data_IF_503801195352
#
_entry.id   IF_503801195352
#
_cell.length_a   1.000
_cell.length_b   1.000
_cell.length_c   1.000
_cell.angle_alpha   90.00
_cell.angle_beta   90.00
_cell.angle_gamma   90.00
#
_symmetry.space_group_name_H-M   'P 1'
#
loop_
_entity.id
_entity.type
_entity.pdbx_description
1 polymer ?
#
# COMPACT_ATOMS: atom_id res chain seq x y z
N UNK A 1 -11.32 -23.02 -8.56
CA UNK A 1 -10.48 -23.63 -9.75
C UNK A 1 -8.86 -23.59 -9.11
N UNK A 2 -8.54 -24.65 -9.43
CA UNK A 2 -7.37 -24.80 -8.55
C UNK A 2 -6.14 -25.38 -9.55
N UNK A 3 -4.78 -24.86 -9.37
CA UNK A 3 -3.84 -25.30 -10.63
C UNK A 3 -3.12 -26.67 -9.91
N UNK A 4 -2.75 -27.32 -10.84
CA UNK A 4 -2.16 -28.75 -10.86
C UNK A 4 -0.37 -28.47 -10.37
N UNK A 5 -0.04 -28.70 -9.17
CA UNK A 5 1.33 -28.58 -9.12
C UNK A 5 2.50 -29.22 -9.64
N UNK A 6 2.14 -30.12 -10.32
CA UNK A 6 2.91 -31.03 -11.58
C UNK A 6 2.93 -30.74 -12.74
N UNK A 7 1.92 -30.21 -12.64
CA UNK A 7 1.68 -29.76 -15.07
C UNK A 7 1.13 -28.45 -15.06
N UNK A 8 0.70 -27.51 -13.95
CA UNK A 8 0.45 -26.29 -14.21
C UNK A 8 -1.01 -26.22 -14.97
N UNK A 9 -1.44 -27.68 -14.74
CA UNK A 9 -2.92 -27.28 -15.47
C UNK A 9 -3.95 -26.93 -14.62
N UNK A 10 -4.75 -25.74 -15.18
CA UNK A 10 -6.13 -25.67 -14.38
C UNK A 10 -7.02 -26.41 -14.21
N UNK A 11 -7.29 -27.08 -12.98
CA UNK A 11 -8.28 -27.86 -13.15
C UNK A 11 -9.58 -27.49 -12.31
N UNK A 12 -10.62 -26.84 -13.52
CA UNK A 12 -12.47 -27.10 -13.11
C UNK A 12 -12.76 -27.63 -11.69
N UNK A 13 -12.78 -28.94 -11.68
CA UNK A 13 -13.16 -29.90 -11.18
C UNK A 13 -12.93 -29.84 -9.54
N UNK A 14 -13.25 -29.44 -8.34
CA UNK A 14 -12.86 -29.07 -6.98
C UNK A 14 -12.61 -30.52 -6.07
N UNK A 15 -13.88 -31.70 -6.77
CA UNK A 15 -13.55 -32.84 -5.91
C UNK A 15 -12.73 -33.79 -6.78
N UNK A 16 -11.78 -33.54 -7.64
CA UNK A 16 -11.41 -34.09 -8.50
C UNK A 16 -9.74 -34.38 -7.46
N UNK A 17 -10.08 -35.88 -7.06
CA UNK A 17 -8.28 -35.91 -6.22
C UNK A 17 -6.97 -36.23 -7.08
N UNK A 18 -7.05 -36.35 -8.46
CA UNK A 18 -6.38 -36.58 -9.37
C UNK A 18 -6.53 -35.77 -10.77
N UNK A 19 -5.15 -34.99 -10.91
CA UNK A 19 -5.14 -34.09 -11.94
C UNK A 19 -5.74 -35.03 -13.08
N UNK A 20 -6.66 -34.49 -14.26
CA UNK A 20 -7.31 -35.35 -15.42
C UNK A 20 -6.05 -35.26 -16.69
N UNK A 21 -5.71 -34.30 -16.64
CA UNK A 21 -4.36 -34.41 -17.72
C UNK A 21 -3.18 -35.22 -17.19
N UNK A 22 -2.42 -34.54 -16.37
CA UNK A 22 -1.22 -35.64 -15.92
C UNK A 22 -1.38 -36.88 -14.85
N UNK A 23 -2.60 -37.03 -14.48
CA UNK A 23 -2.93 -38.09 -13.34
C UNK A 23 -2.17 -38.38 -11.99
N UNK A 24 -1.73 -36.99 -11.67
CA UNK A 24 -0.73 -37.00 -10.85
C UNK A 24 -1.61 -36.75 -9.63
N UNK A 25 -1.31 -37.18 -8.42
CA UNK A 25 -2.43 -37.13 -7.13
C UNK A 25 -2.10 -35.72 -6.77
N UNK A 26 -3.40 -35.12 -6.44
CA UNK A 26 -3.33 -33.98 -5.37
C UNK A 26 -2.55 -33.64 -4.35
N UNK A 27 -2.10 -32.93 -3.87
CA UNK A 27 -1.71 -32.47 -2.23
C UNK A 27 -2.36 -33.46 -1.01
N UNK A 28 -2.36 -33.59 -0.15
CA UNK A 28 -2.49 -34.57 0.71
C UNK A 28 -4.16 -33.60 1.65
N UNK A 29 -3.70 -32.25 1.63
CA UNK A 29 -4.89 -31.41 2.12
C UNK A 29 -6.20 -31.49 1.44
N UNK A 30 -6.05 -31.37 0.01
CA UNK A 30 -6.92 -31.47 -0.59
C UNK A 30 -7.93 -32.71 -0.83
N UNK A 31 -7.10 -33.53 -0.76
CA UNK A 31 -7.59 -34.99 -0.13
C UNK A 31 -8.50 -35.40 0.49
N UNK A 32 -7.96 -34.62 1.99
CA UNK A 32 -9.04 -34.98 3.16
C UNK A 32 -9.98 -33.66 2.96
N UNK A 33 -9.82 -32.65 2.60
CA UNK A 33 -11.20 -31.86 2.28
C UNK A 33 -12.07 -32.10 1.39
N UNK A 34 -11.90 -33.04 0.44
CA UNK A 34 -12.72 -33.35 -0.68
C UNK A 34 -13.19 -34.82 0.43
N UNK A 35 -12.42 -35.44 0.86
CA UNK A 35 -12.91 -36.93 1.41
C UNK A 35 -14.17 -36.49 2.62
N UNK A 36 -13.71 -35.04 3.22
CA UNK A 36 -14.71 -34.86 4.95
C UNK A 36 -16.07 -34.56 3.79
N UNK A 37 -15.84 -33.41 2.02
CA UNK A 37 -17.18 -33.14 2.38
C UNK A 37 -17.91 -34.54 1.50
N UNK A 38 -17.47 -35.84 1.29
CA UNK A 38 -18.12 -36.82 0.14
C UNK A 38 -18.76 -37.34 2.01
N UNK A 39 -18.05 -37.67 3.04
CA UNK A 39 -18.68 -38.13 4.36
C UNK A 39 -19.69 -37.27 4.87
N UNK A 40 -19.54 -36.00 4.73
CA UNK A 40 -20.93 -34.84 4.96
C UNK A 40 -22.18 -35.31 4.01
N UNK A 41 -21.56 -35.63 2.40
CA UNK A 41 -22.52 -35.53 1.52
C UNK A 41 -23.24 -36.88 2.28
N UNK A 42 -22.71 -38.01 2.72
CA UNK A 42 -23.40 -39.42 2.89
C UNK A 42 -24.13 -39.34 3.75
N UNK A 43 -24.06 -38.88 5.00
CA UNK A 43 -24.54 -38.45 6.17
C UNK A 43 -26.15 -37.85 5.87
N UNK A 44 -26.29 -36.55 4.98
CA UNK A 44 -27.58 -36.07 4.40
C UNK A 44 -27.71 -37.39 3.44
N UNK A 45 -27.83 -38.30 2.84
CA UNK A 45 -28.53 -39.35 2.40
C UNK A 45 -29.45 -40.28 2.97
N UNK A 46 -28.85 -40.59 4.41
CA UNK A 46 -29.74 -41.54 5.44
C UNK A 46 -30.70 -41.10 5.45
N UNK A 47 -31.08 -39.78 5.56
CA UNK A 47 -32.12 -39.47 6.33
C UNK A 47 -33.48 -39.49 4.97
N UNK A 48 -34.40 -40.79 5.33
CA UNK A 48 -35.18 -40.95 3.86
C UNK A 48 -35.96 -39.83 3.83
N UNK A 49 -36.77 -40.61 2.97
CA UNK A 49 -37.74 -39.28 2.40
C UNK A 49 -39.27 -39.38 3.02
N UNK A 50 -39.18 -39.77 4.11
CA UNK A 50 -40.74 -39.99 5.32
C UNK A 50 -40.53 -39.45 6.39
N UNK A 51 -40.83 -38.27 7.06
CA UNK A 51 -40.85 -37.87 8.31
C UNK A 51 -40.54 -36.58 8.99
N UNK A 52 -39.59 -35.83 7.64
CA UNK A 52 -38.93 -34.30 8.15
C UNK A 52 -40.20 -33.03 7.44
N UNK A 53 -41.44 -33.34 7.71
CA UNK A 53 -41.51 -32.02 7.75
C UNK A 53 -41.23 -31.44 9.28
N UNK A 54 -39.65 -31.15 8.78
CA UNK A 54 -39.38 -30.32 9.98
C UNK A 54 -39.48 -29.12 9.02
N UNK A 55 -40.21 -27.88 9.57
CA UNK A 55 -40.58 -27.07 9.88
C UNK A 55 -39.00 -26.35 10.11
N UNK A 56 -38.57 -26.08 8.77
CA UNK A 56 -37.40 -25.30 8.93
C UNK A 56 -37.84 -23.88 9.33
N UNK A 57 -37.04 -23.48 10.66
CA UNK A 57 -37.63 -22.63 11.66
C UNK A 57 -37.05 -20.95 10.24
N UNK A 58 -37.75 -20.63 10.49
CA UNK A 58 -37.24 -19.38 9.27
C UNK A 58 -36.27 -18.61 9.69
N UNK A 59 -35.80 -19.13 8.34
CA UNK A 59 -34.45 -18.33 8.64
C UNK A 59 -33.95 -16.87 8.64
N UNK A 60 -34.23 -16.55 10.00
CA UNK A 60 -33.80 -14.86 10.31
C UNK A 60 -33.43 -14.41 8.96
N UNK A 61 -34.28 -13.44 8.37
CA UNK A 61 -33.88 -12.62 7.47
C UNK A 61 -32.66 -12.25 7.56
N UNK A 62 -32.28 -11.81 9.14
CA UNK A 62 -31.46 -10.90 10.12
C UNK A 62 -30.15 -11.51 9.87
N UNK A 63 -29.80 -12.67 9.68
CA UNK A 63 -28.74 -13.65 9.08
C UNK A 63 -27.93 -12.89 8.07
N UNK A 64 -28.92 -12.06 7.10
CA UNK A 64 -27.66 -11.74 6.07
C UNK A 64 -26.14 -11.31 6.69
N UNK A 65 -25.28 -11.71 5.83
CA UNK A 65 -23.79 -12.00 6.70
C UNK A 65 -23.39 -10.11 6.47
N UNK A 66 -23.62 -9.85 7.73
CA UNK A 66 -23.27 -8.41 8.38
C UNK A 66 -21.95 -9.04 8.87
N UNK A 67 -20.80 -10.02 8.69
CA UNK A 67 -19.67 -10.44 8.91
C UNK A 67 -19.23 -9.82 8.31
N UNK A 68 -19.00 -9.55 6.75
CA UNK A 68 -18.18 -9.39 6.10
C UNK A 68 -17.51 -8.29 4.91
N UNK A 69 -18.85 -7.13 5.55
CA UNK A 69 -18.76 -6.09 5.03
C UNK A 69 -17.54 -5.22 5.95
N UNK A 70 -16.66 -5.38 7.34
CA UNK A 70 -16.23 -4.81 8.20
C UNK A 70 -14.74 -5.21 7.69
N UNK A 71 -14.27 -6.59 7.01
CA UNK A 71 -13.28 -6.47 6.70
C UNK A 71 -12.65 -5.75 5.36
N UNK A 72 -13.73 -5.28 4.43
CA UNK A 72 -13.27 -4.41 2.80
C UNK A 72 -13.08 -3.23 3.76
N UNK A 73 -13.95 -2.32 4.66
CA UNK A 73 -13.55 -1.55 5.02
C UNK A 73 -12.23 -0.97 5.82
N UNK A 74 -11.69 -2.02 6.13
CA UNK A 74 -10.42 -2.31 6.97
C UNK A 74 -9.55 -2.63 5.69
N UNK A 75 -9.63 -3.24 4.58
CA UNK A 75 -8.96 -3.30 3.89
C UNK A 75 -8.69 -1.69 2.62
N UNK A 76 -10.22 -1.57 2.38
CA UNK A 76 -9.80 0.16 1.95
C UNK A 76 -9.33 1.07 2.81
N UNK A 77 -9.34 0.72 4.17
CA UNK A 77 -8.15 1.91 4.85
C UNK A 77 -6.84 1.79 4.93
N UNK A 78 -6.62 0.00 5.24
CA UNK A 78 -5.37 -0.14 4.95
C UNK A 78 -4.06 0.02 3.46
N UNK A 79 -5.12 0.18 3.16
CA UNK A 79 -4.92 0.56 1.39
C UNK A 79 -4.38 1.74 1.03
N UNK A 80 -5.52 2.59 1.23
CA UNK A 80 -5.48 4.17 1.49
C UNK A 80 -4.35 4.63 2.57
N UNK A 81 -3.79 3.83 3.68
CA UNK A 81 -2.46 4.08 4.46
C UNK A 81 -1.44 3.61 3.84
N UNK A 82 -0.98 2.67 2.99
CA UNK A 82 -0.33 2.19 2.33
C UNK A 82 0.10 3.38 1.63
N UNK A 83 -0.74 3.62 0.26
CA UNK A 83 -0.86 4.50 -0.85
C UNK A 83 -0.44 6.16 -0.34
N UNK A 84 -0.83 6.54 0.98
CA UNK A 84 -0.57 8.01 1.67
C UNK A 84 1.13 7.70 1.96
N UNK A 85 1.38 6.57 2.37
CA UNK A 85 3.06 6.44 3.09
C UNK A 85 3.71 6.61 2.05
N UNK A 86 3.19 5.54 0.74
CA UNK A 86 4.23 5.35 -0.48
C UNK A 86 4.13 6.33 -1.64
N UNK A 87 3.20 6.58 -1.35
CA UNK A 87 3.22 7.84 -2.61
C UNK A 87 4.33 9.06 -2.50
N UNK A 88 3.94 9.54 -1.29
CA UNK A 88 4.83 10.55 -1.20
C UNK A 88 6.23 10.89 -1.90
N UNK A 89 7.45 9.77 -1.12
CA UNK A 89 8.72 9.45 -1.02
C UNK A 89 8.74 8.90 -2.41
N UNK A 90 8.03 8.41 -3.42
CA UNK A 90 8.06 8.07 -5.08
C UNK A 90 7.79 9.67 -5.39
N UNK A 91 6.88 10.03 -5.10
CA UNK A 91 7.11 11.32 -5.80
C UNK A 91 7.89 12.42 -5.65
N UNK A 92 8.89 12.62 -4.08
CA UNK A 92 9.75 12.97 -3.95
C UNK A 92 11.05 12.64 -4.75
N UNK A 93 11.14 11.16 -5.10
CA UNK A 93 12.29 10.72 -5.59
C UNK A 93 12.45 11.03 -6.91
N UNK A 94 11.03 11.12 -7.81
CA UNK A 94 10.79 11.80 -8.47
C UNK A 94 11.46 13.44 -9.16
N UNK A 95 10.84 14.39 -8.05
CA UNK A 95 10.89 15.59 -7.93
C UNK A 95 12.85 15.87 -7.76
N UNK A 96 13.36 14.76 -7.23
CA UNK A 96 14.92 14.82 -7.12
C UNK A 96 15.64 14.67 -8.25
N UNK A 97 15.14 13.66 -9.29
CA UNK A 97 15.82 12.89 -10.07
C UNK A 97 15.52 13.38 -11.34
N UNK A 98 14.21 13.81 -11.34
CA UNK A 98 14.28 15.11 -12.99
C UNK A 98 15.03 16.59 -12.96
N UNK A 99 15.50 17.56 -11.49
CA UNK A 99 16.09 18.29 -11.80
C UNK A 99 17.48 17.87 -12.22
N UNK A 100 17.85 16.42 -11.58
CA UNK A 100 19.40 15.75 -11.26
C UNK A 100 19.65 15.60 -13.29
N UNK A 101 18.88 15.15 -13.74
CA UNK A 101 18.69 14.69 -15.22
C UNK A 101 18.75 16.12 -16.07
N UNK A 102 17.90 17.22 -16.16
CA UNK A 102 18.08 18.62 -16.37
C UNK A 102 19.34 18.89 -16.24
N UNK A 103 20.03 18.83 -15.06
CA UNK A 103 21.54 19.20 -14.60
C UNK A 103 22.75 18.65 -15.79
N UNK A 104 22.57 17.25 -15.31
CA UNK A 104 23.57 16.62 -16.36
C UNK A 104 23.13 16.95 -18.19
N UNK A 105 22.09 17.33 -18.54
CA UNK A 105 22.42 18.15 -19.83
C UNK A 105 22.92 19.54 -19.50
N UNK A 106 22.84 20.37 -19.00
CA UNK A 106 23.19 21.99 -18.77
C UNK A 106 24.54 22.38 -18.54
N UNK A 107 25.28 21.07 -17.71
CA UNK A 107 26.53 21.32 -17.28
C UNK A 107 27.69 21.13 -18.70
N UNK A 108 27.25 20.98 -20.45
CA UNK A 108 27.86 21.08 -21.30
C UNK A 108 28.14 22.32 -21.11
N UNK A 109 27.43 23.90 -20.38
CA UNK A 109 27.55 25.31 -21.12
C UNK A 109 28.70 25.61 -20.38
N UNK A 110 29.71 26.16 -20.20
CA UNK A 110 30.29 26.45 -19.16
C UNK A 110 30.07 27.62 -18.54
N UNK A 111 28.99 28.64 -19.46
CA UNK A 111 29.35 30.25 -19.38
C UNK A 111 28.55 30.53 -18.39
N UNK A 112 26.84 29.84 -18.69
CA UNK A 112 25.89 29.77 -17.71
C UNK A 112 25.65 29.00 -16.53
N UNK A 113 26.70 27.89 -16.23
CA UNK A 113 26.78 27.52 -14.83
C UNK A 113 26.44 28.24 -13.97
N UNK A 114 26.94 29.47 -13.31
CA UNK A 114 27.41 29.68 -12.16
C UNK A 114 25.45 30.50 -11.74
N UNK A 115 24.70 31.02 -13.22
CA UNK A 115 23.71 31.70 -12.82
C UNK A 115 22.21 30.27 -12.85
N UNK A 116 22.75 29.75 -13.89
CA UNK A 116 21.57 28.09 -13.53
C UNK A 116 22.00 27.47 -12.26
N UNK A 117 22.97 27.48 -11.46
CA UNK A 117 23.01 26.83 -10.36
C UNK A 117 22.49 27.81 -9.18
N UNK A 118 22.66 28.82 -9.15
CA UNK A 118 21.93 30.12 -8.23
C UNK A 118 20.27 29.47 -8.89
N UNK A 119 19.78 29.41 -9.89
CA UNK A 119 18.40 29.72 -10.27
C UNK A 119 17.98 28.07 -10.01
N UNK A 120 18.22 27.12 -10.16
CA UNK A 120 18.35 25.76 -9.34
C UNK A 120 18.26 25.50 -8.09
N UNK A 121 19.03 25.78 -7.15
CA UNK A 121 19.27 25.74 -6.03
C UNK A 121 17.77 27.01 -5.57
N UNK A 122 17.35 27.88 -5.82
CA UNK A 122 16.74 28.64 -5.45
C UNK A 122 14.92 27.51 -6.07
N UNK A 123 14.86 26.60 -7.30
CA UNK A 123 13.96 26.32 -7.72
C UNK A 123 13.91 24.83 -6.62
N UNK A 124 14.96 24.52 -6.32
CA UNK A 124 14.78 23.02 -5.31
C UNK A 124 14.44 23.72 -3.95
N UNK A 125 14.78 24.88 -3.56
CA UNK A 125 14.24 25.10 -2.34
C UNK A 125 12.31 25.20 -2.21
N UNK A 126 12.24 26.56 -3.29
CA UNK A 126 10.72 26.47 -3.86
C UNK A 126 10.50 25.21 -3.22
N UNK A 127 10.68 24.18 -4.47
CA UNK A 127 9.85 23.14 -4.31
C UNK A 127 9.60 22.33 -3.41
N UNK A 128 10.84 22.44 -2.60
CA UNK A 128 10.84 21.83 -1.49
C UNK A 128 9.74 22.30 -0.32
N UNK A 129 9.92 23.12 -0.20
CA UNK A 129 9.19 24.47 0.67
C UNK A 129 7.50 24.06 0.34
N UNK A 130 7.20 24.16 -0.88
CA UNK A 130 6.12 23.96 -1.53
C UNK A 130 5.28 22.83 -0.73
N UNK A 131 6.31 21.62 -1.56
CA UNK A 131 5.95 20.36 -1.12
C UNK A 131 5.67 20.21 0.23
N UNK A 132 6.46 20.55 1.59
CA UNK A 132 6.22 20.48 2.81
C UNK A 132 4.71 21.02 3.12
N UNK A 133 4.57 22.24 2.65
CA UNK A 133 3.03 23.19 2.61
C UNK A 133 2.09 21.96 2.78
N UNK A 134 2.26 21.71 1.04
CA UNK A 134 1.00 20.91 0.46
C UNK A 134 0.96 19.48 1.38
N UNK A 135 1.93 19.01 1.42
CA UNK A 135 1.93 17.27 2.76
C UNK A 135 1.37 17.82 3.68
N UNK A 136 1.98 18.95 4.59
CA UNK A 136 0.84 19.60 5.94
C UNK A 136 -0.35 19.63 6.00
N UNK A 137 -1.01 20.48 4.59
CA UNK A 137 -2.02 20.44 4.52
C UNK A 137 -2.86 19.13 4.18
N UNK A 138 -2.04 18.34 3.25
CA UNK A 138 -3.16 17.20 3.16
C UNK A 138 -2.87 16.02 4.59
N UNK A 139 -1.98 16.36 5.49
CA UNK A 139 -1.49 15.56 6.61
C UNK A 139 -3.37 15.89 7.89
N UNK A 140 -3.21 17.35 7.62
CA UNK A 140 -3.83 18.16 8.70
C UNK A 140 -5.50 17.60 8.27
N UNK A 141 -5.61 17.64 7.07
CA UNK A 141 -7.14 17.27 6.47
C UNK A 141 -6.79 16.03 6.78
N UNK A 142 -6.38 15.25 6.16
CA UNK A 142 -6.39 13.55 6.81
C UNK A 142 -6.76 13.29 8.37
N UNK A 143 -6.01 13.71 9.29
CA UNK A 143 -5.90 14.50 10.85
C UNK A 143 -7.34 14.24 11.20
N UNK A 144 -7.94 15.89 10.62
CA UNK A 144 -9.36 16.01 10.62
C UNK A 144 -10.48 15.02 10.37
N UNK A 145 -10.23 14.16 9.30
CA UNK A 145 -11.23 12.86 9.10
C UNK A 145 -10.88 11.94 9.83
N UNK A 146 -10.09 11.45 10.59
CA UNK A 146 -10.07 10.40 11.56
C UNK A 146 -10.84 11.18 12.80
N UNK A 147 -10.61 12.39 13.04
CA UNK A 147 -10.98 13.15 14.13
C UNK A 147 -12.89 13.32 13.80
N UNK A 148 -13.06 13.32 12.97
CA UNK A 148 -15.09 12.92 12.36
C UNK A 148 -15.25 11.58 12.11
N UNK A 149 -14.03 11.03 12.31
CA UNK A 149 -14.78 9.13 11.82
C UNK A 149 -14.45 8.77 13.65
N UNK A 150 -14.01 9.42 14.39
CA UNK A 150 -13.76 8.85 15.88
C UNK A 150 -14.61 8.13 16.25
N UNK A 151 -15.84 8.07 16.25
CA UNK A 151 -16.85 6.85 16.47
C UNK A 151 -16.37 5.14 16.09
N UNK A 152 -15.40 5.05 14.60
CA UNK A 152 -14.83 4.03 14.08
C UNK A 152 -13.33 3.24 14.40
N UNK A 153 -12.67 4.05 14.84
CA UNK A 153 -11.36 4.07 15.31
C UNK A 153 -11.25 3.67 16.66
N UNK A 154 -10.41 2.89 16.60
CA UNK A 154 -9.65 2.68 18.46
C UNK A 154 -8.80 3.72 18.56
N UNK A 155 -9.04 4.37 19.71
CA UNK A 155 -8.45 5.64 20.36
C UNK A 155 -6.40 5.46 20.17
N UNK A 156 -5.74 4.44 20.33
CA UNK A 156 -4.70 4.05 20.07
C UNK A 156 -4.23 4.34 18.60
N UNK A 157 -5.33 3.91 17.45
CA UNK A 157 -5.30 4.14 16.05
C UNK A 157 -4.93 6.18 15.38
N UNK A 158 -5.65 6.39 16.56
CA UNK A 158 -5.45 7.62 16.11
C UNK A 158 -4.64 8.69 16.95
N UNK A 159 -4.14 8.28 18.43
CA UNK A 159 -2.83 8.55 18.93
C UNK A 159 -1.62 8.14 18.13
N UNK A 160 -1.35 7.18 17.27
CA UNK A 160 -0.32 6.63 16.61
C UNK A 160 -0.27 7.71 15.22
N UNK A 161 -1.63 8.19 14.56
CA UNK A 161 -1.54 9.15 13.29
C UNK A 161 -1.36 10.52 13.62
N UNK A 162 -1.89 10.95 14.79
CA UNK A 162 -1.90 12.35 15.52
C UNK A 162 -0.36 12.31 15.59
N UNK A 163 0.26 11.10 16.21
CA UNK A 163 1.96 11.65 16.48
C UNK A 163 2.93 11.64 15.31
N UNK A 164 2.18 10.04 14.75
CA UNK A 164 3.30 9.82 13.90
C UNK A 164 3.47 10.52 12.76
N UNK A 165 2.44 11.13 12.22
CA UNK A 165 2.35 12.37 10.87
C UNK A 165 3.11 13.05 11.10
N UNK A 166 3.41 14.31 11.60
CA UNK A 166 4.14 15.32 12.25
C UNK A 166 6.05 14.97 12.79
N UNK A 167 5.80 13.74 13.03
CA UNK A 167 7.15 13.29 13.25
C UNK A 167 7.83 12.67 12.31
N UNK A 168 7.26 12.48 10.88
CA UNK A 168 7.59 11.76 9.83
C UNK A 168 7.60 12.98 9.05
N UNK A 169 7.00 14.21 8.77
CA UNK A 169 7.01 15.80 8.47
C UNK A 169 8.11 16.53 8.72
N UNK A 170 8.49 15.88 10.35
CA UNK A 170 9.86 16.64 10.82
C UNK A 170 11.09 16.13 10.05
N UNK A 171 11.12 14.40 10.29
CA UNK A 171 12.34 14.32 10.16
C UNK A 171 12.32 14.28 8.66
N UNK A 172 11.08 14.21 7.28
CA UNK A 172 10.97 15.09 5.85
C UNK A 172 12.43 15.98 5.97
N UNK A 173 11.34 17.16 6.61
CA UNK A 173 11.80 18.70 6.93
C UNK A 173 13.04 18.60 7.07
N UNK A 174 14.16 18.22 8.01
CA UNK A 174 15.30 17.57 8.55
C UNK A 174 16.33 17.61 7.72
N UNK A 175 15.92 16.08 6.94
CA UNK A 175 16.75 15.37 5.98
C UNK A 175 16.67 16.39 4.87
N UNK A 176 15.80 17.28 4.42
CA UNK A 176 15.76 18.37 3.03
C UNK A 176 16.50 19.33 3.54
N UNK A 177 17.13 19.70 4.98
CA UNK A 177 17.60 21.19 5.41
C UNK A 177 18.80 20.48 5.09
N UNK A 178 19.22 19.29 5.63
CA UNK A 178 20.93 18.84 5.63
C UNK A 178 21.25 18.68 4.23
N UNK A 179 20.53 18.39 3.08
CA UNK A 179 20.88 17.80 1.84
C UNK A 179 20.96 19.71 1.36
N UNK A 180 19.95 20.40 1.42
CA UNK A 180 19.95 21.70 0.92
C UNK A 180 21.30 22.79 1.66
N UNK A 181 21.63 22.20 2.88
CA UNK A 181 22.72 22.50 3.44
C UNK A 181 24.29 22.08 2.60
N UNK A 182 24.36 20.69 3.04
CA UNK A 182 25.28 19.89 2.45
C UNK A 182 25.47 20.54 0.88
N UNK A 183 24.67 20.86 -0.04
CA UNK A 183 24.83 20.79 -1.65
C UNK A 183 25.66 22.72 -1.37
N UNK A 184 25.04 23.88 -0.47
CA UNK A 184 25.47 24.90 -0.19
C UNK A 184 27.00 24.79 0.35
N UNK A 185 27.49 24.17 0.93
CA UNK A 185 28.59 23.35 1.21
C UNK A 185 29.75 23.51 0.53
N UNK A 186 29.29 22.64 -0.14
CA UNK A 186 30.34 21.51 -1.48
C UNK A 186 30.33 22.84 -2.34
N UNK A 187 29.07 23.81 -2.63
CA UNK A 187 29.05 24.73 -3.39
C UNK A 187 30.65 25.53 -3.22
N UNK A 188 30.84 26.11 -1.46
CA UNK A 188 31.55 27.20 -1.68
C UNK A 188 33.22 26.07 -1.87
N UNK A 189 33.47 25.47 -1.56
CA UNK A 189 34.42 24.59 -1.73
C UNK A 189 34.47 25.07 -3.04
N UNK A 190 34.01 24.90 -3.60
CA UNK A 190 34.30 25.35 -5.86
C UNK A 190 34.59 26.88 -6.16
N UNK A 191 34.21 27.77 -4.91
CA UNK A 191 34.05 29.27 -5.26
C UNK A 191 35.01 30.00 -4.56
N UNK A 192 36.12 28.85 -3.86
CA UNK A 192 37.71 29.14 -3.91
C UNK A 192 38.22 29.73 -4.89
N UNK A 193 38.76 31.16 -5.22
CA UNK A 193 39.48 31.31 -6.05
C UNK A 193 40.45 30.32 -6.44
N UNK A 194 40.69 29.68 -7.52
CA UNK A 194 42.03 29.48 -7.52
C UNK A 194 43.07 30.75 -7.71
N UNK A 195 44.34 30.92 -6.21
CA UNK A 195 44.44 31.95 -6.75
C UNK A 195 45.54 31.90 -7.55
N UNK A 196 45.89 32.69 -8.34
CA UNK A 196 47.09 32.98 -9.40
C UNK A 196 48.15 33.76 -8.33
#
# INVERSE_FOLDING_TARGET
>A
MRVCPNCAEVVENREAVKCPECKSQMPLHIRQAVEKRKADATAAKDIGPKGAVRVLPPIPQDAAPTGMMPYLKNGALLGFLNTVLILPPLFLLYLFTAPAAEFMILSKFEQHRQAGYKAMAAITFAGNVVFAVLLSILGAILLLVLVLMKNQFEPAQLVIAAVGIPILAIISFLYQLVIGSVYVFLRKRDEEPEVE
#
